data_IF_775082199916
#
_entry.id   IF_775082199916
#
_cell.length_a   1.000
_cell.length_b   1.000
_cell.length_c   1.000
_cell.angle_alpha   90.00
_cell.angle_beta   90.00
_cell.angle_gamma   90.00
#
_symmetry.space_group_name_H-M   'P 1'
#
loop_
_entity.id
_entity.type
_entity.pdbx_description
1 polymer ?
#
# COMPACT_ATOMS: atom_id res chain seq x y z
N UNK A 1 3.98 17.03 0.63
CA UNK A 1 5.07 16.53 0.28
C UNK A 1 5.30 15.31 0.85
N UNK A 2 6.08 14.95 -0.21
CA UNK A 2 6.60 13.00 0.17
C UNK A 2 7.19 12.96 1.59
N UNK A 3 6.60 11.78 2.14
CA UNK A 3 7.23 11.15 3.32
C UNK A 3 8.47 10.89 3.52
N UNK A 4 9.16 11.12 4.84
CA UNK A 4 10.54 10.51 5.05
C UNK A 4 10.79 9.31 5.69
N UNK A 5 9.46 8.86 5.68
CA UNK A 5 9.62 7.22 6.03
C UNK A 5 10.29 6.34 4.89
N UNK A 6 10.97 5.41 5.43
CA UNK A 6 11.73 4.52 4.33
C UNK A 6 10.55 3.43 4.05
N UNK A 7 10.51 3.26 2.33
CA UNK A 7 9.54 2.69 2.10
C UNK A 7 10.35 1.40 1.14
N UNK A 8 11.81 1.66 0.84
CA UNK A 8 12.60 0.96 0.29
C UNK A 8 12.51 -0.50 0.78
N UNK A 9 11.76 -1.07 2.00
CA UNK A 9 12.02 -2.27 2.16
C UNK A 9 10.74 -3.23 1.64
N UNK A 10 9.97 -2.14 0.54
CA UNK A 10 8.47 -2.84 -0.15
C UNK A 10 9.30 -3.27 -1.64
N UNK A 11 10.29 -2.64 -1.88
CA UNK A 11 10.54 -2.99 -3.40
C UNK A 11 10.99 -4.25 -3.74
N UNK A 12 10.44 -4.99 -5.17
CA UNK A 12 11.34 -5.99 -5.13
C UNK A 12 10.08 -7.23 -4.59
N UNK A 13 9.00 -6.93 -3.51
CA UNK A 13 8.40 -7.76 -3.16
C UNK A 13 7.31 -8.19 -4.20
N UNK A 14 6.85 -9.24 -4.11
CA UNK A 14 5.97 -9.62 -5.47
C UNK A 14 4.33 -9.76 -4.59
N UNK A 15 3.07 -9.41 -5.11
CA UNK A 15 2.02 -9.16 -4.66
C UNK A 15 1.23 -10.83 -4.96
N UNK A 16 0.95 -11.75 -3.95
CA UNK A 16 1.08 -12.84 -3.55
C UNK A 16 -0.54 -13.07 -3.70
N UNK A 17 -1.14 -11.72 -3.16
CA UNK A 17 -2.67 -12.02 -2.98
C UNK A 17 -3.46 -10.88 -3.38
N UNK A 18 -4.70 -10.91 -3.86
CA UNK A 18 -5.35 -9.94 -3.73
C UNK A 18 -6.77 -10.06 -3.27
N UNK A 19 -7.12 -9.88 -2.09
CA UNK A 19 -8.37 -10.41 -1.49
C UNK A 19 -9.04 -9.25 -1.37
N UNK A 20 -10.90 -9.43 -1.61
CA UNK A 20 -11.22 -8.30 -1.22
C UNK A 20 -12.90 -8.66 -0.71
N UNK A 21 -13.47 -7.74 -0.12
CA UNK A 21 -15.01 -7.98 0.54
C UNK A 21 -15.98 -7.19 -0.24
N UNK A 22 -17.20 -6.97 0.53
CA UNK A 22 -18.27 -5.76 -0.27
C UNK A 22 -17.58 -4.01 0.48
N UNK A 23 -16.15 -4.02 1.58
CA UNK A 23 -16.13 -2.75 1.74
C UNK A 23 -14.74 -2.79 1.30
N UNK A 24 -13.61 -3.55 1.46
CA UNK A 24 -12.43 -3.55 2.08
C UNK A 24 -11.79 -4.33 0.92
N UNK A 25 -10.46 -4.25 0.07
CA UNK A 25 -9.22 -4.30 -0.62
C UNK A 25 -7.59 -5.05 0.13
N UNK A 26 -7.32 -6.38 0.01
CA UNK A 26 -6.67 -6.74 0.97
C UNK A 26 -5.18 -7.52 -0.04
N UNK A 27 -4.13 -6.33 0.11
CA UNK A 27 -2.91 -7.07 -0.52
C UNK A 27 -2.09 -7.77 0.22
N UNK A 28 -1.74 -8.61 -0.19
CA UNK A 28 -0.35 -9.27 0.50
C UNK A 28 0.92 -9.16 -0.76
N UNK A 29 1.84 -8.37 0.11
CA UNK A 29 3.09 -8.69 -0.62
C UNK A 29 3.70 -9.85 -0.37
N UNK A 30 5.30 -10.21 -0.61
CA UNK A 30 6.04 -11.42 -0.21
C UNK A 30 5.63 -11.09 1.31
N UNK A 31 6.56 -10.02 1.67
CA UNK A 31 6.57 -9.45 3.51
C UNK A 31 6.05 -8.46 3.65
N UNK A 32 4.61 -8.00 4.00
CA UNK A 32 3.86 -7.29 4.15
C UNK A 32 2.58 -7.46 3.33
N UNK A 33 1.83 -6.85 4.00
CA UNK A 33 0.10 -6.53 3.87
C UNK A 33 0.00 -4.76 3.87
N UNK A 34 -0.94 -4.16 2.38
CA UNK A 34 -1.78 -3.49 2.69
C UNK A 34 -3.41 -3.96 2.68
N UNK A 35 -3.99 -3.20 3.55
CA UNK A 35 -5.58 -2.71 3.66
C UNK A 35 -6.09 -1.70 3.42
N UNK A 36 -7.08 -2.18 2.55
CA UNK A 36 -7.59 -0.91 2.27
C UNK A 36 -9.33 -0.50 1.77
N UNK A 37 -9.59 0.32 2.80
CA UNK A 37 -10.90 0.45 3.37
C UNK A 37 -11.82 1.85 2.39
N UNK A 38 -10.35 2.62 1.86
CA UNK A 38 -11.11 3.74 0.91
C UNK A 38 -11.11 3.85 -0.27
N UNK A 39 -11.04 4.71 -0.95
CA UNK A 39 -10.96 4.84 -2.27
C UNK A 39 -9.84 4.51 -2.87
N UNK A 40 -9.63 3.70 -4.18
CA UNK A 40 -8.33 3.32 -4.81
C UNK A 40 -8.52 3.22 -6.22
N UNK A 41 -7.38 3.34 -7.09
CA UNK A 41 -7.78 3.64 -8.42
C UNK A 41 -6.54 2.61 -8.93
N UNK A 42 -6.67 1.80 -10.29
CA UNK A 42 -5.00 1.36 -11.13
C UNK A 42 -5.51 2.44 -12.22
N UNK A 43 -4.13 2.86 -12.87
CA UNK A 43 -3.31 3.44 -13.86
C UNK A 43 -1.84 2.67 -14.25
N UNK A 44 -1.80 3.44 -15.40
CA UNK A 44 -0.83 3.77 -16.02
C UNK A 44 -0.03 4.60 -16.02
N UNK A 45 1.44 5.18 -16.59
CA UNK A 45 1.77 6.48 -16.91
C UNK A 45 0.72 7.64 -17.32
N UNK A 46 -0.05 6.61 -18.28
CA UNK A 46 -0.66 7.95 -19.21
C UNK A 46 -2.42 8.08 -18.45
N UNK A 47 -3.11 6.97 -18.01
CA UNK A 47 -4.35 6.76 -18.23
C UNK A 47 -4.28 6.16 -17.02
N UNK A 48 -6.10 6.51 -16.30
CA UNK A 48 -6.65 5.66 -15.52
C UNK A 48 -7.39 4.41 -15.80
N UNK A 49 -6.95 3.33 -15.02
CA UNK A 49 -7.09 1.86 -16.24
C UNK A 49 -8.78 1.77 -15.34
N UNK A 50 -9.14 1.69 -14.29
CA UNK A 50 -9.81 1.43 -13.28
C UNK A 50 -9.76 1.74 -12.30
N UNK A 51 -11.31 2.25 -11.73
CA UNK A 51 -11.17 2.14 -9.94
C UNK A 51 -12.48 1.20 -8.98
N UNK A 52 -12.16 1.94 -7.54
CA UNK A 52 -13.25 1.25 -6.86
C UNK A 52 -14.43 0.95 -7.25
N UNK A 53 -15.17 1.74 -7.90
CA UNK A 53 -16.52 1.87 -8.09
C UNK A 53 -17.04 1.49 -9.92
N UNK A 54 -16.20 0.99 -10.54
CA UNK A 54 -16.00 0.63 -11.65
C UNK A 54 -16.82 -0.76 -11.56
N UNK A 55 -17.61 -2.06 -12.24
CA UNK A 55 -18.60 -2.92 -12.34
C UNK A 55 -17.67 -4.02 -12.50
N UNK A 56 -16.17 -3.85 -13.02
CA UNK A 56 -15.32 -5.07 -13.62
C UNK A 56 -13.96 -4.72 -12.46
N UNK A 57 -13.79 -4.12 -11.32
CA UNK A 57 -12.51 -3.22 -10.73
C UNK A 57 -12.25 -4.05 -9.90
N UNK A 58 -13.12 -5.00 -9.06
CA UNK A 58 -12.51 -6.47 -7.79
C UNK A 58 -11.51 -7.46 -8.93
N UNK A 59 -12.20 -8.08 -9.96
CA UNK A 59 -12.03 -9.22 -10.11
C UNK A 59 -10.38 -8.75 -11.15
N UNK A 60 -10.96 -7.28 -11.35
CA UNK A 60 -9.40 -6.80 -12.54
C UNK A 60 -8.64 -6.60 -11.79
N UNK A 61 -8.85 -6.18 -10.74
CA UNK A 61 -7.41 -6.22 -9.64
C UNK A 61 -7.06 -6.93 -9.02
N UNK A 62 -7.52 -8.33 -8.76
CA UNK A 62 -6.79 -9.57 -8.61
C UNK A 62 -6.02 -9.92 -9.78
N UNK A 63 -6.68 -10.00 -10.96
CA UNK A 63 -6.13 -10.37 -12.42
C UNK A 63 -4.72 -9.49 -12.41
N UNK A 64 -4.84 -8.04 -12.53
CA UNK A 64 -3.78 -7.03 -13.39
C UNK A 64 -2.44 -7.31 -12.08
N UNK A 65 -2.76 -7.49 -10.50
CA UNK A 65 -1.77 -7.26 -9.70
C UNK A 65 -1.42 -8.13 -9.28
N UNK A 66 -1.71 -9.30 -9.18
CA UNK A 66 -1.27 -10.76 -9.03
C UNK A 66 -0.17 -11.44 -9.33
N UNK A 67 0.95 -11.32 -8.61
CA UNK A 67 2.71 -12.14 -9.57
C UNK A 67 3.27 -10.76 -9.69
N UNK A 68 2.21 -9.38 -9.36
CA UNK A 68 3.56 -8.23 -10.08
C UNK A 68 4.45 -8.08 -8.69
N UNK A 69 5.44 -7.37 -9.35
CA UNK A 69 6.85 -6.84 -8.55
C UNK A 69 5.94 -5.14 -8.04
N UNK A 70 6.55 -4.95 -6.76
CA UNK A 70 6.36 -4.05 -6.41
C UNK A 70 7.67 -3.24 -6.80
N UNK A 71 7.60 -1.83 -7.32
CA UNK A 71 8.85 -1.24 -7.78
C UNK A 71 9.31 -0.42 -6.74
N UNK A 72 7.88 0.54 -5.84
CA UNK A 72 8.46 1.41 -5.27
C UNK A 72 6.29 1.48 -3.92
N UNK A 73 7.08 1.91 -2.93
CA UNK A 73 5.95 2.66 -2.35
C UNK A 73 6.42 3.95 -1.98
N UNK A 74 4.99 5.01 -2.46
CA UNK A 74 5.25 6.28 -2.34
C UNK A 74 4.15 6.97 -1.24
N UNK A 75 4.35 7.72 -0.24
CA UNK A 75 3.27 7.83 0.10
C UNK A 75 3.21 9.62 0.50
N UNK A 76 2.09 10.11 0.67
CA UNK A 76 2.12 12.08 0.45
C UNK A 76 1.53 11.76 2.12
N UNK A 77 2.19 13.02 2.63
CA UNK A 77 1.71 13.24 4.09
C UNK A 77 0.71 14.05 4.19
N UNK A 78 0.28 14.52 3.59
CA UNK A 78 -1.01 15.14 3.52
C UNK A 78 -1.17 15.32 2.17
N UNK A 79 -2.81 14.60 1.69
CA UNK A 79 -3.85 13.93 2.78
C UNK A 79 -3.31 12.65 3.21
N UNK A 80 -2.21 11.76 2.93
CA UNK A 80 -1.58 10.46 3.62
C UNK A 80 -2.59 9.57 2.81
N UNK A 81 -2.06 10.09 1.13
CA UNK A 81 -2.53 9.21 -0.21
C UNK A 81 -1.26 8.30 -0.18
N UNK A 82 -1.21 6.83 -0.57
CA UNK A 82 -0.23 5.75 -1.07
C UNK A 82 -0.41 5.76 -2.65
N UNK A 83 0.73 5.95 -3.30
CA UNK A 83 0.99 4.99 -4.57
C UNK A 83 1.56 3.69 -4.17
N UNK A 84 1.63 2.62 -4.51
CA UNK A 84 2.51 1.42 -5.39
C UNK A 84 2.45 1.30 -6.15
N UNK A 85 3.53 1.37 -6.85
CA UNK A 85 4.30 1.30 -7.79
C UNK A 85 4.77 -0.12 -8.52
N UNK A 86 4.06 -0.96 -9.69
CA UNK A 86 4.18 -2.15 -9.97
C UNK A 86 5.14 -1.83 -11.30
N UNK A 87 5.77 -3.58 -11.75
CA UNK A 87 6.57 -3.48 -12.90
C UNK A 87 5.35 -3.27 -13.92
N UNK A 88 5.74 -2.63 -15.33
CA UNK A 88 4.96 -2.85 -16.43
C UNK A 88 4.30 -1.31 -16.33
N UNK A 89 4.65 -0.50 -16.08
CA UNK A 89 4.15 0.70 -15.17
C UNK A 89 2.91 0.83 -14.82
N UNK A 90 2.63 0.33 -14.05
CA UNK A 90 1.04 0.09 -13.11
C UNK A 90 1.25 0.67 -11.78
N UNK A 91 0.25 1.43 -11.83
CA UNK A 91 0.30 1.93 -10.29
C UNK A 91 -1.39 1.75 -10.00
N UNK A 92 -1.00 0.77 -8.42
CA UNK A 92 -2.21 1.59 -7.38
C UNK A 92 -2.50 2.44 -6.77
N UNK A 93 -3.30 3.80 -6.88
CA UNK A 93 -3.47 4.70 -5.84
C UNK A 93 -4.32 4.65 -4.88
N UNK A 94 -3.93 4.35 -4.12
CA UNK A 94 -4.85 4.73 -2.79
C UNK A 94 -5.12 6.26 -1.87
N UNK A 95 -6.52 6.75 -2.64
CA UNK A 95 -6.83 8.12 -2.04
C UNK A 95 -7.31 7.91 -0.51
N UNK A 96 -6.95 8.82 0.53
CA UNK A 96 -7.59 8.69 1.71
C UNK A 96 -8.55 9.66 1.48
N UNK A 97 -9.67 9.42 2.18
CA UNK A 97 -11.08 10.10 2.70
C UNK A 97 -10.88 10.96 3.71
N UNK A 98 -12.35 11.68 3.83
CA UNK A 98 -12.32 12.39 4.98
C UNK A 98 -12.76 11.90 6.40
N UNK A 99 -13.87 10.76 5.84
CA UNK A 99 -14.68 9.80 6.42
C UNK A 99 -14.13 9.11 7.39
N UNK A 100 -14.76 8.89 8.38
CA UNK A 100 -14.35 8.20 9.83
C UNK A 100 -13.86 6.56 9.57
N UNK A 101 -14.50 5.62 8.41
CA UNK A 101 -14.31 4.43 7.93
C UNK A 101 -13.39 3.82 6.81
N UNK A 102 -13.33 4.95 6.07
CA UNK A 102 -12.46 4.81 5.13
C UNK A 102 -11.08 4.93 4.91
N UNK A 103 -9.90 4.09 5.41
CA UNK A 103 -8.51 4.42 5.42
C UNK A 103 -7.84 3.16 4.95
N UNK A 104 -6.93 3.25 5.10
CA UNK A 104 -5.89 2.27 4.63
C UNK A 104 -4.50 2.16 5.62
N UNK A 105 -4.11 0.78 5.89
CA UNK A 105 -3.11 0.14 6.60
C UNK A 105 -2.29 0.02 5.54
N UNK A 106 -0.91 0.21 5.27
CA UNK A 106 0.21 -0.81 5.11
C UNK A 106 1.16 -1.50 6.85
N UNK A 107 1.28 -2.46 5.91
CA UNK A 107 2.73 -3.39 7.47
C UNK A 107 3.04 -4.29 7.08
N UNK A 108 4.32 -4.85 7.69
CA UNK A 108 5.02 -5.93 7.78
C UNK A 108 5.31 -6.32 9.02
N UNK A 109 5.73 -8.09 8.87
CA UNK A 109 5.60 -8.90 9.95
C UNK A 109 7.14 -8.00 11.57
N UNK A 110 7.84 -7.26 10.68
CA UNK A 110 8.63 -6.89 11.59
C UNK A 110 8.78 -5.91 12.28
N UNK A 111 6.97 -5.32 12.22
CA UNK A 111 6.33 -4.16 12.70
C UNK A 111 6.61 -3.20 12.38
N UNK A 112 6.65 -3.14 10.79
CA UNK A 112 6.63 -1.43 10.37
C UNK A 112 5.09 -1.57 10.08
N UNK A 113 4.48 -0.44 10.71
CA UNK A 113 3.22 -0.11 10.71
C UNK A 113 2.65 1.36 10.20
N UNK A 114 2.09 1.55 9.29
CA UNK A 114 1.56 3.09 9.04
C UNK A 114 0.21 2.80 9.00
N UNK A 115 -0.46 3.67 9.45
CA UNK A 115 -2.47 3.72 9.13
C UNK A 115 -2.63 4.99 8.77
N UNK A 116 -3.54 5.22 7.34
CA UNK A 116 -4.22 6.62 7.34
C UNK A 116 -5.21 7.05 8.25
N UNK A 117 -5.34 7.68 9.05
CA UNK A 117 -6.42 8.10 10.06
C UNK A 117 -7.33 9.37 9.25
N UNK A 118 -8.56 9.26 9.70
CA UNK A 118 -9.90 10.50 9.10
C UNK A 118 -8.62 11.68 8.61
N UNK A 119 -9.52 12.27 7.85
CA UNK A 119 -9.06 13.47 7.53
C UNK A 119 -7.42 13.91 7.06
N UNK A 120 -6.89 12.55 6.31
CA UNK A 120 -5.94 12.32 5.89
C UNK A 120 -4.34 12.99 6.82
N UNK A 121 -4.97 12.50 8.01
CA UNK A 121 -3.69 12.49 9.03
C UNK A 121 -3.02 10.86 8.77
N UNK A 122 -2.03 11.03 9.63
CA UNK A 122 -1.42 9.19 9.86
C UNK A 122 -0.46 8.99 10.87
N UNK A 123 -0.86 7.47 11.31
CA UNK A 123 0.39 7.42 12.36
C UNK A 123 1.12 6.32 11.84
N UNK A 124 2.52 6.64 12.09
CA UNK A 124 3.93 5.89 12.02
C UNK A 124 4.19 4.95 13.17
N UNK A 125 4.30 3.88 13.21
CA UNK A 125 5.21 2.69 13.83
C UNK A 125 6.33 2.08 13.18
N UNK A 126 7.47 1.97 13.96
CA UNK A 126 8.44 1.26 13.38
C UNK A 126 9.17 0.70 14.15
N UNK A 127 9.76 -0.61 15.19
CA UNK A 127 10.16 -0.71 15.87
C UNK A 127 11.90 -0.33 15.73
N UNK A 128 12.54 -0.43 16.42
CA UNK A 128 13.97 0.17 16.22
C UNK A 128 14.08 -0.85 16.29
N UNK A 129 14.94 -1.38 15.28
CA UNK A 129 15.83 -2.68 14.71
C UNK A 129 17.00 -2.78 15.42
N UNK A 130 16.65 -3.53 16.72
CA UNK A 130 18.09 -3.89 17.34
C UNK A 130 18.94 -4.70 17.09
N UNK A 131 20.11 -3.76 16.49
CA UNK A 131 21.28 -4.58 16.01
C UNK A 131 21.52 -5.00 17.11
N UNK A 132 22.03 -6.08 17.36
CA UNK A 132 22.33 -7.53 18.03
C UNK A 132 24.32 -7.45 17.50
N UNK A 133 24.64 -6.48 18.27
CA UNK A 133 26.22 -6.58 18.37
C UNK A 133 26.88 -7.58 18.68
N UNK A 134 26.75 -8.30 18.05
CA UNK A 134 27.66 -10.02 18.68
C UNK A 134 29.17 -9.37 19.53
N UNK A 135 29.24 -8.91 20.68
CA UNK A 135 30.08 -8.73 21.48
C UNK A 135 30.99 -10.10 20.93
N UNK A 136 32.18 -10.32 20.17
CA UNK A 136 33.07 -11.18 20.44
C UNK A 136 33.69 -10.59 21.44
N UNK A 137 33.32 -11.92 22.71
CA UNK A 137 34.45 -12.07 23.91
C UNK A 137 35.09 -12.98 23.68
#
# INVERSE_FOLDING_TARGET
MNSSIDFSLFAGQIVNSVEFDNLSSHLKFSYGALHIECFWRVRTREYILYGKYDAEALPRLRQDLMGCTVTAVLHREFPSDLTVELRDDLYLEVICSSTLSDNWQLTRPDGFYLVASPSGRYTFWEPELKIDIAEDT
#
